data_IF_671407632561
#
_entry.id   IF_671407632561
#
_cell.length_a   1.000
_cell.length_b   1.000
_cell.length_c   1.000
_cell.angle_alpha   90.00
_cell.angle_beta   90.00
_cell.angle_gamma   90.00
#
_symmetry.space_group_name_H-M   'P 1'
#
loop_
_entity.id
_entity.type
_entity.pdbx_description
1 polymer ?
#
# COMPACT_ATOMS: atom_id res chain seq x y z
N UNK A 1 24.50 -3.01 -32.50
CA UNK A 1 25.23 -3.60 -33.83
C UNK A 1 26.07 -2.75 -34.94
N UNK A 2 26.71 -3.08 -35.87
CA UNK A 2 27.60 -2.38 -36.68
C UNK A 2 29.05 -1.74 -36.71
N UNK A 3 29.68 -1.85 -37.62
CA UNK A 3 31.01 -1.41 -36.77
C UNK A 3 31.49 -0.13 -36.33
N UNK A 4 29.99 0.42 -35.90
CA UNK A 4 30.73 1.19 -34.85
C UNK A 4 29.77 1.16 -33.64
N UNK A 5 29.08 -0.13 -33.64
CA UNK A 5 27.94 0.07 -32.79
C UNK A 5 26.84 0.93 -32.48
N UNK A 6 26.85 1.86 -33.48
CA UNK A 6 25.73 2.62 -33.90
C UNK A 6 24.67 2.56 -34.15
N UNK A 7 24.31 1.10 -34.55
CA UNK A 7 22.98 0.87 -34.84
C UNK A 7 22.36 -0.25 -33.91
N UNK A 8 20.90 0.44 -33.45
CA UNK A 8 19.97 0.16 -32.57
C UNK A 8 19.40 -1.22 -32.81
N UNK A 9 19.02 -2.46 -32.18
CA UNK A 9 18.47 -3.77 -32.79
C UNK A 9 17.19 -3.23 -33.59
N UNK A 10 16.94 -4.00 -34.61
CA UNK A 10 15.33 -3.81 -35.13
C UNK A 10 14.61 -3.94 -33.63
N UNK A 11 12.96 -3.54 -34.40
CA UNK A 11 11.91 -4.28 -32.98
C UNK A 11 11.59 -5.71 -33.34
N UNK A 12 11.97 -5.62 -31.68
CA UNK A 12 11.44 -7.66 -31.41
C UNK A 12 13.24 -8.06 -31.10
N UNK A 13 14.10 -7.20 -31.04
CA UNK A 13 15.33 -7.69 -31.24
C UNK A 13 16.38 -7.29 -29.79
N UNK A 14 17.05 -7.78 -29.14
CA UNK A 14 17.83 -7.28 -27.83
C UNK A 14 19.22 -7.99 -27.94
N UNK A 15 20.21 -7.26 -27.07
CA UNK A 15 21.33 -8.29 -26.47
C UNK A 15 22.83 -8.27 -27.40
N UNK A 16 23.98 -8.75 -27.23
CA UNK A 16 24.88 -8.67 -28.26
C UNK A 16 24.65 -9.27 -29.75
N UNK A 17 25.03 -8.11 -30.77
CA UNK A 17 24.73 -8.10 -32.33
C UNK A 17 23.28 -8.07 -32.19
N UNK A 18 22.22 -7.92 -31.74
CA UNK A 18 20.70 -8.35 -31.67
C UNK A 18 20.40 -9.31 -31.88
N UNK A 19 21.16 -10.77 -31.54
CA UNK A 19 20.58 -12.13 -31.54
C UNK A 19 20.14 -12.82 -30.78
N UNK A 20 19.26 -12.02 -29.79
CA UNK A 20 18.34 -12.72 -28.81
C UNK A 20 16.94 -11.83 -29.45
N UNK A 21 15.55 -12.93 -29.78
CA UNK A 21 14.64 -12.19 -29.40
C UNK A 21 13.83 -12.00 -28.05
N UNK A 22 13.28 -10.69 -28.06
CA UNK A 22 12.41 -10.18 -27.29
C UNK A 22 11.16 -11.46 -27.25
N UNK A 23 10.80 -11.75 -26.36
CA UNK A 23 9.99 -12.99 -25.75
C UNK A 23 9.09 -12.42 -24.39
N UNK A 24 7.47 -10.72 -24.80
CA UNK A 24 7.42 -10.42 -24.36
C UNK A 24 5.81 -11.39 -23.72
N UNK A 25 5.80 -11.56 -22.54
CA UNK A 25 4.86 -12.52 -22.05
C UNK A 25 3.47 -12.22 -21.99
N UNK A 26 3.50 -11.05 -21.21
CA UNK A 26 2.19 -9.83 -21.91
C UNK A 26 2.51 -8.28 -22.21
N UNK A 27 1.05 -7.55 -22.49
CA UNK A 27 1.41 -6.66 -23.07
C UNK A 27 1.85 -5.09 -21.82
N UNK A 28 2.07 -5.33 -21.15
CA UNK A 28 2.83 -4.60 -19.84
C UNK A 28 4.24 -4.41 -20.35
N UNK A 29 5.03 -5.96 -21.20
CA UNK A 29 6.14 -5.66 -21.33
C UNK A 29 6.40 -4.65 -22.46
N UNK A 30 7.59 -4.05 -22.73
CA UNK A 30 8.13 -3.10 -23.75
C UNK A 30 9.45 -4.23 -24.00
N UNK A 31 10.05 -4.20 -25.36
CA UNK A 31 11.01 -4.52 -26.10
C UNK A 31 12.05 -3.43 -26.00
N UNK A 32 13.51 -3.22 -24.85
CA UNK A 32 14.08 -2.66 -25.41
C UNK A 32 15.01 -3.05 -25.44
N UNK A 33 16.43 -2.67 -26.08
CA UNK A 33 17.10 -2.92 -27.55
C UNK A 33 18.16 -3.55 -26.53
N UNK A 34 18.28 -2.94 -25.44
CA UNK A 34 19.75 -3.03 -24.28
C UNK A 34 19.50 -4.01 -23.28
N UNK A 35 18.14 -4.08 -22.77
CA UNK A 35 18.13 -4.89 -21.53
C UNK A 35 17.10 -6.20 -21.30
N UNK A 36 16.68 -6.05 -23.39
CA UNK A 36 15.55 -7.71 -23.24
C UNK A 36 14.04 -6.97 -22.84
N UNK A 37 13.62 -7.35 -22.48
CA UNK A 37 12.03 -6.87 -22.02
C UNK A 37 12.32 -5.89 -20.76
N UNK A 38 11.15 -4.96 -20.65
CA UNK A 38 10.93 -4.01 -19.44
C UNK A 38 9.96 -3.94 -19.11
N UNK A 39 9.11 -3.08 -18.05
CA UNK A 39 8.03 -2.94 -17.56
C UNK A 39 7.56 -1.87 -18.44
N UNK A 40 6.43 -1.33 -19.10
CA UNK A 40 5.50 -0.42 -19.82
C UNK A 40 5.97 0.78 -18.95
N UNK A 41 5.76 1.81 -18.67
CA UNK A 41 5.89 2.76 -18.12
C UNK A 41 4.30 3.01 -17.54
N UNK A 42 4.90 2.91 -16.31
CA UNK A 42 3.77 3.09 -14.69
C UNK A 42 3.46 1.20 -14.47
N UNK A 43 4.02 0.26 -14.85
CA UNK A 43 4.35 -1.04 -14.38
C UNK A 43 5.61 -1.16 -13.74
N UNK A 44 5.37 -2.16 -12.88
CA UNK A 44 6.14 -2.66 -12.09
C UNK A 44 6.05 -4.25 -11.27
N UNK A 45 7.12 -4.73 -10.36
CA UNK A 45 6.82 -6.09 -10.16
C UNK A 45 7.93 -7.39 -10.90
N UNK A 46 8.28 -8.06 -10.25
CA UNK A 46 8.88 -9.53 -11.15
C UNK A 46 8.03 -9.76 -12.62
N UNK A 47 6.60 -9.41 -12.65
CA UNK A 47 6.09 -10.21 -14.19
C UNK A 47 5.43 -8.46 -14.82
N UNK A 48 5.57 -7.03 -14.38
CA UNK A 48 5.09 -5.94 -14.61
C UNK A 48 3.33 -5.99 -14.11
N UNK A 49 2.81 -6.66 -13.37
CA UNK A 49 1.64 -6.46 -13.11
C UNK A 49 1.06 -5.19 -11.87
N UNK A 50 1.95 -4.66 -11.42
CA UNK A 50 1.96 -3.66 -10.14
C UNK A 50 1.77 -2.22 -10.95
N UNK A 51 0.63 -1.84 -10.95
CA UNK A 51 0.22 -0.26 -12.05
C UNK A 51 1.19 0.84 -10.91
N UNK A 52 1.99 0.85 -10.75
CA UNK A 52 2.74 2.20 -10.70
C UNK A 52 1.72 3.70 -10.62
N UNK A 53 1.61 4.00 -11.65
CA UNK A 53 1.14 4.80 -12.40
C UNK A 53 -0.30 5.36 -11.46
N UNK A 54 -1.08 4.70 -10.58
CA UNK A 54 -2.25 4.77 -9.92
C UNK A 54 -2.14 4.89 -8.52
N UNK A 55 -0.95 5.30 -7.72
CA UNK A 55 -0.99 5.57 -6.61
C UNK A 55 -0.48 6.82 -5.94
N UNK A 56 -1.72 7.88 -6.42
CA UNK A 56 -1.82 8.48 -4.64
C UNK A 56 -2.49 7.71 -3.53
N UNK A 57 -2.23 6.95 -3.74
CA UNK A 57 -2.21 6.01 -2.24
C UNK A 57 -0.96 5.92 -0.85
N UNK A 58 -1.02 6.92 -0.42
CA UNK A 58 -1.03 7.09 1.23
C UNK A 58 -0.03 5.69 1.86
N UNK A 59 1.19 6.16 1.52
CA UNK A 59 2.44 5.47 2.86
C UNK A 59 1.62 5.60 3.85
N UNK A 60 0.92 4.59 4.01
CA UNK A 60 0.78 4.70 5.91
C UNK A 60 1.96 3.46 6.35
N UNK A 61 2.74 4.40 6.94
CA UNK A 61 3.67 3.42 7.90
C UNK A 61 2.90 2.81 8.65
N UNK A 62 3.77 1.84 7.95
CA UNK A 62 3.38 0.51 9.13
C UNK A 62 3.95 0.13 10.43
N UNK A 63 3.80 1.49 11.20
CA UNK A 63 3.79 1.27 12.78
C UNK A 63 3.09 0.40 13.64
N UNK A 64 3.31 -0.69 13.99
CA UNK A 64 2.65 -1.64 14.89
C UNK A 64 2.75 -0.78 16.12
N UNK A 65 1.82 0.10 16.41
CA UNK A 65 1.61 0.14 17.50
C UNK A 65 0.40 1.62 17.79
N UNK A 66 -0.85 1.20 17.90
CA UNK A 66 -1.86 1.82 18.93
C UNK A 66 -3.12 1.94 18.18
N UNK A 67 -4.40 0.85 19.13
CA UNK A 67 -5.56 0.92 19.11
C UNK A 67 -6.18 1.92 18.23
N UNK A 68 -6.79 2.29 16.97
CA UNK A 68 -7.27 3.25 16.27
C UNK A 68 -8.44 4.24 17.16
N UNK A 69 -7.78 5.14 18.41
CA UNK A 69 -8.36 5.62 19.23
C UNK A 69 -9.23 6.98 18.77
N UNK A 70 -9.99 6.50 18.16
CA UNK A 70 -10.93 7.66 17.65
C UNK A 70 -12.11 7.36 18.16
N UNK A 71 -12.73 6.68 18.76
CA UNK A 71 -14.17 6.30 19.41
C UNK A 71 -14.27 5.47 20.65
N UNK A 72 -13.00 4.90 20.86
CA UNK A 72 -13.42 3.98 22.29
C UNK A 72 -12.69 4.59 23.48
N UNK A 73 -12.23 5.47 23.77
CA UNK A 73 -11.81 6.76 24.62
C UNK A 73 -13.08 8.33 25.32
N UNK A 74 -13.90 8.40 24.56
CA UNK A 74 -14.92 9.05 25.22
C UNK A 74 -16.10 7.96 25.56
N UNK A 75 -16.52 7.30 24.98
CA UNK A 75 -17.66 6.30 25.44
C UNK A 75 -17.61 5.57 26.43
N UNK A 76 -15.97 5.19 26.45
CA UNK A 76 -15.52 4.42 28.17
C UNK A 76 -15.37 5.37 29.16
N UNK A 77 -14.76 6.26 28.78
CA UNK A 77 -15.09 7.90 30.43
C UNK A 77 -16.58 8.24 30.35
N UNK A 78 -17.59 8.10 29.65
CA UNK A 78 -18.71 8.84 29.95
C UNK A 78 -19.59 7.86 30.20
N UNK A 79 -19.15 6.21 29.72
CA UNK A 79 -20.10 5.03 30.72
C UNK A 79 -19.57 4.63 32.08
N UNK A 80 -18.24 5.32 32.65
CA UNK A 80 -17.58 4.96 33.77
C UNK A 80 -18.61 6.21 34.77
N UNK A 81 -17.90 7.56 34.80
CA UNK A 81 -18.50 8.42 34.63
C UNK A 81 -20.54 8.31 35.50
N UNK A 82 -21.32 7.95 34.51
CA UNK A 82 -22.39 7.17 34.54
C UNK A 82 -22.69 6.34 35.82
N UNK A 83 -21.97 5.24 35.56
CA UNK A 83 -21.83 4.61 36.71
C UNK A 83 -21.60 4.80 37.79
N UNK A 84 -20.40 5.80 38.31
CA UNK A 84 -19.80 6.57 39.41
C UNK A 84 -21.17 7.14 40.32
N UNK A 85 -21.75 7.97 38.68
CA UNK A 85 -23.33 8.88 39.37
C UNK A 85 -23.94 8.23 39.99
N UNK A 86 -24.74 6.88 39.19
CA UNK A 86 -25.71 5.90 39.98
C UNK A 86 -25.79 5.24 41.08
N UNK A 87 -24.17 5.05 41.05
CA UNK A 87 -23.62 4.44 42.69
C UNK A 87 -24.13 5.38 43.59
N UNK A 88 -23.59 6.80 43.15
CA UNK A 88 -23.35 7.61 44.39
C UNK A 88 -25.46 7.90 44.59
N UNK A 89 -25.73 8.29 43.79
CA UNK A 89 -27.15 8.34 44.03
C UNK A 89 -27.68 7.28 44.74
N UNK A 90 -27.43 6.15 44.23
CA UNK A 90 -28.08 4.93 44.91
C UNK A 90 -27.34 4.86 46.52
N UNK A 91 -26.48 5.12 46.92
CA UNK A 91 -25.55 5.46 48.00
C UNK A 91 -26.60 6.20 48.90
N UNK A 92 -26.35 7.43 48.08
CA UNK A 92 -27.76 9.09 49.02
C UNK A 92 -29.04 8.26 49.04
N UNK A 93 -29.91 7.68 48.06
CA UNK A 93 -30.89 7.42 48.27
C UNK A 93 -31.29 6.09 49.21
N UNK A 94 -30.41 5.51 49.32
CA UNK A 94 -29.73 4.12 50.47
C UNK A 94 -30.24 4.88 51.64
N UNK A 95 -28.78 5.38 51.87
CA UNK A 95 -28.84 6.04 53.20
C UNK A 95 -29.96 6.99 53.34
N UNK A 96 -30.30 8.31 53.00
CA UNK A 96 -31.30 8.85 53.35
C UNK A 96 -32.57 7.78 53.68
N UNK A 97 -32.96 6.68 53.13
CA UNK A 97 -34.06 5.82 53.41
C UNK A 97 -33.56 5.06 55.07
N UNK A 98 -32.19 5.38 54.95
CA UNK A 98 -31.60 3.91 56.71
C UNK A 98 -31.54 5.45 57.39
N UNK A 99 -32.33 6.59 57.56
CA UNK A 99 -32.54 8.03 58.34
C UNK A 99 -34.26 7.87 58.79
#
# INVERSE_FOLDING_TARGET
MGPRCTQVCLEGYYGDHCMKQCQCKNENYICNSISGYICKYGYGGENCEIHLMGQSVQKKDDDNSSTSAGVNGGVTLAVVLLIVLILVTLYYRRRLKSE
#
